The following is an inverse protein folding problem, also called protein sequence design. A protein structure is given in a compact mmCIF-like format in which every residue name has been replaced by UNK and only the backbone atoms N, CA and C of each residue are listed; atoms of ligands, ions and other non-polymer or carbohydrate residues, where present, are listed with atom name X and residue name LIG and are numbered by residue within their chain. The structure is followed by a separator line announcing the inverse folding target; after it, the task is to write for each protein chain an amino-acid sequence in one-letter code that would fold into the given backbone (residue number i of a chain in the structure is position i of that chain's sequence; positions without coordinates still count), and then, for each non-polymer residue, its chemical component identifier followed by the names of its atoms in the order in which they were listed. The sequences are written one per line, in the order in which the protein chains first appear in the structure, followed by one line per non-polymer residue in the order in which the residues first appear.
data_IF_880491642949
#
_entry.id   IF_880491642949
#
_cell.length_a   1.000
_cell.length_b   1.000
_cell.length_c   1.000
_cell.angle_alpha   90.00
_cell.angle_beta   90.00
_cell.angle_gamma   90.00
#
_symmetry.space_group_name_H-M   'P 1'
#
loop_
_entity.id
_entity.type
_entity.pdbx_description
1 polymer ?
#
# COMPACT_ATOMS: atom_id res chain seq x y z
N UNK A 1 18.65 14.61 -17.08
CA UNK A 1 17.98 14.59 -15.81
C UNK A 1 19.72 14.21 -15.24
N UNK A 2 20.40 14.65 -14.20
CA UNK A 2 21.42 14.35 -13.51
C UNK A 2 21.03 12.99 -12.27
N UNK A 3 22.18 11.83 -12.11
CA UNK A 3 21.69 10.76 -11.07
C UNK A 3 21.35 11.95 -9.74
N UNK A 4 22.07 12.58 -9.85
CA UNK A 4 21.27 13.67 -7.69
C UNK A 4 20.11 13.87 -8.01
N UNK A 5 19.98 14.68 -8.94
CA UNK A 5 18.42 15.24 -9.40
C UNK A 5 17.40 13.60 -9.26
N UNK A 6 17.70 12.78 -9.65
CA UNK A 6 16.83 11.52 -9.79
C UNK A 6 16.99 10.77 -8.14
N UNK A 7 17.69 10.89 -7.42
CA UNK A 7 17.80 10.12 -6.40
C UNK A 7 17.40 11.15 -5.72
N UNK A 8 17.19 12.43 -5.72
CA UNK A 8 16.66 13.94 -4.18
C UNK A 8 15.01 13.32 -4.62
N UNK A 9 14.42 13.24 -5.87
CA UNK A 9 13.34 12.94 -6.40
C UNK A 9 13.21 11.53 -5.59
N UNK A 10 13.35 10.19 -5.64
CA UNK A 10 13.25 8.96 -5.58
C UNK A 10 13.16 8.99 -3.73
N UNK A 11 14.12 9.89 -3.15
CA UNK A 11 13.74 9.76 -1.68
C UNK A 11 12.37 10.85 -1.21
N UNK A 12 12.14 11.85 -1.58
CA UNK A 12 11.36 12.37 -1.73
C UNK A 12 9.74 11.75 -2.08
N UNK A 13 10.03 10.85 -2.93
CA UNK A 13 8.56 10.62 -3.26
C UNK A 13 8.25 9.45 -2.12
N UNK A 14 9.45 8.10 -1.83
CA UNK A 14 9.38 7.57 -0.57
C UNK A 14 8.96 8.05 0.30
N UNK A 15 9.63 9.36 1.40
CA UNK A 15 9.36 9.62 2.43
C UNK A 15 7.73 10.22 2.27
N UNK A 16 7.10 10.31 1.25
CA UNK A 16 6.05 11.04 0.95
C UNK A 16 4.70 9.54 1.56
N UNK A 17 5.59 8.49 0.88
CA UNK A 17 4.54 6.93 1.51
C UNK A 17 3.18 7.50 0.97
N UNK A 18 2.32 8.43 0.88
CA UNK A 18 1.45 7.99 0.15
C UNK A 18 1.26 9.55 -1.05
N UNK A 19 0.42 9.23 -2.16
CA UNK A 19 0.68 10.35 -3.53
C UNK A 19 -0.66 11.72 -2.26
N UNK A 20 -1.27 11.57 -1.63
CA UNK A 20 -1.54 12.59 -0.95
C UNK A 20 -0.89 13.59 -0.42
N UNK A 21 0.28 13.13 0.10
CA UNK A 21 1.48 13.46 0.95
C UNK A 21 2.68 14.15 -0.45
N UNK A 22 2.02 13.49 -1.41
CA UNK A 22 2.91 14.30 -2.01
C UNK A 22 2.43 15.68 -2.77
N UNK A 23 3.51 16.93 -3.15
CA UNK A 23 2.85 17.99 -3.90
C UNK A 23 3.08 17.57 -5.55
N UNK A 24 1.50 18.20 -6.09
CA UNK A 24 1.40 18.12 -7.52
C UNK A 24 2.74 18.32 -8.31
N UNK A 25 3.61 18.88 -8.18
CA UNK A 25 4.87 18.95 -8.65
C UNK A 25 5.96 17.89 -9.05
N UNK A 26 5.75 17.48 -7.39
CA UNK A 26 6.70 16.30 -7.63
C UNK A 26 6.29 14.86 -7.89
N UNK A 27 4.24 14.72 -8.03
CA UNK A 27 3.62 13.44 -8.82
C UNK A 27 3.86 13.43 -10.05
N UNK A 28 3.57 14.86 -10.38
CA UNK A 28 3.70 14.90 -12.11
C UNK A 28 5.20 14.84 -12.55
N UNK A 29 6.19 15.36 -11.97
CA UNK A 29 8.12 15.14 -12.14
C UNK A 29 8.06 13.32 -12.27
N UNK A 30 6.97 12.54 -11.07
CA UNK A 30 7.20 11.15 -10.58
C UNK A 30 6.67 10.38 -11.89
N UNK A 31 5.55 11.09 -12.11
CA UNK A 31 4.93 10.49 -13.53
C UNK A 31 5.62 10.21 -14.91
N UNK A 32 6.61 11.53 -15.28
CA UNK A 32 7.28 11.70 -16.35
C UNK A 32 8.51 10.82 -16.06
N UNK A 33 8.95 10.43 -15.08
CA UNK A 33 9.74 9.63 -15.14
C UNK A 33 9.95 7.61 -14.50
N UNK A 34 8.51 7.71 -14.85
CA UNK A 34 7.64 6.40 -14.37
C UNK A 34 8.61 5.38 -14.94
N UNK A 35 8.99 5.39 -16.17
CA UNK A 35 9.59 4.04 -16.63
C UNK A 35 11.36 4.61 -16.24
N UNK A 36 11.65 5.45 -15.63
CA UNK A 36 13.30 5.51 -14.98
C UNK A 36 13.04 4.49 -13.77
N UNK A 37 12.15 5.00 -12.77
CA UNK A 37 11.53 4.31 -11.70
C UNK A 37 11.14 2.37 -12.14
N UNK A 38 10.62 2.02 -12.91
CA UNK A 38 10.08 0.58 -13.37
C UNK A 38 11.86 0.29 -13.53
N UNK A 39 12.55 1.17 -14.78
CA UNK A 39 14.11 0.48 -14.62
C UNK A 39 14.43 0.32 -13.47
N UNK A 40 14.78 1.51 -12.48
CA UNK A 40 15.74 1.13 -11.40
C UNK A 40 14.99 -0.17 -10.74
N UNK A 41 13.92 -0.33 -10.70
CA UNK A 41 13.23 -1.39 -9.73
C UNK A 41 13.59 -2.80 -10.33
N UNK A 42 13.89 -2.83 -11.63
CA UNK A 42 13.85 -4.40 -13.03
C UNK A 42 14.90 -4.55 -12.91
N UNK A 43 16.27 -3.44 -12.99
CA UNK A 43 17.34 -3.84 -14.08
C UNK A 43 18.13 -3.76 -12.86
N UNK A 44 17.43 -4.85 -11.18
CA UNK A 44 18.68 -4.95 -10.46
C UNK A 44 19.14 -5.84 -10.81
N UNK A 45 19.61 -6.49 -11.27
CA UNK A 45 20.57 -7.70 -11.38
C UNK A 45 21.54 -7.84 -10.60
N UNK A 46 21.01 -8.66 -9.91
CA UNK A 46 22.13 -10.23 -9.56
C UNK A 46 23.56 -9.94 -8.61
N UNK A 47 23.71 -8.68 -7.61
CA UNK A 47 24.88 -8.49 -6.51
C UNK A 47 24.28 -9.36 -5.28
N UNK A 48 23.95 -10.85 -5.78
CA UNK A 48 23.37 -11.79 -4.21
C UNK A 48 24.34 -11.61 -3.38
N UNK A 49 24.63 -9.89 -2.65
CA UNK A 49 25.44 -10.45 -1.18
C UNK A 49 25.12 -11.71 -0.41
N UNK A 50 26.04 -12.94 -0.13
CA UNK A 50 25.76 -13.34 1.17
C UNK A 50 25.95 -13.02 1.96
N UNK A 51 24.90 -12.83 2.88
CA UNK A 51 25.30 -12.78 4.44
C UNK A 51 24.76 -10.96 4.49
N UNK A 52 24.08 -10.66 5.67
CA UNK A 52 23.53 -9.22 6.48
C UNK A 52 22.27 -8.66 5.82
N UNK A 53 21.72 -8.38 6.62
CA UNK A 53 20.62 -8.22 5.84
C UNK A 53 19.64 -6.20 6.61
N UNK A 54 21.03 -5.89 6.19
CA UNK A 54 20.92 -4.49 5.92
C UNK A 54 21.10 -3.46 4.62
N UNK A 55 21.59 -4.54 3.97
CA UNK A 55 21.97 -3.97 2.16
C UNK A 55 20.75 -3.92 1.39
N UNK A 56 19.37 -3.78 1.90
CA UNK A 56 18.67 -3.94 0.99
C UNK A 56 17.44 -2.64 1.32
N UNK A 57 18.26 -1.77 2.02
CA UNK A 57 17.76 -0.21 1.94
C UNK A 57 17.59 0.79 1.19
N UNK A 58 18.08 0.82 0.36
CA UNK A 58 18.31 1.23 -1.57
C UNK A 58 17.22 1.17 -1.65
N UNK A 59 16.59 0.32 -1.84
CA UNK A 59 15.55 -0.32 -3.00
C UNK A 59 14.17 -0.11 -2.34
N UNK A 60 13.98 -0.05 -1.19
CA UNK A 60 12.43 0.26 -0.60
C UNK A 60 12.23 1.86 -0.94
N UNK A 61 13.30 2.78 -1.65
CA UNK A 61 12.99 4.29 -1.72
C UNK A 61 12.20 4.44 -3.10
N UNK A 62 12.65 3.16 -4.01
CA UNK A 62 12.28 3.21 -5.29
C UNK A 62 11.05 2.98 -5.55
N UNK A 63 11.05 1.28 -5.00
CA UNK A 63 9.83 0.63 -4.92
C UNK A 63 8.51 1.91 -4.16
N UNK A 64 8.80 2.47 -3.20
CA UNK A 64 7.61 3.38 -2.24
C UNK A 64 7.64 5.35 -3.66
N UNK A 65 8.85 5.21 -4.16
CA UNK A 65 8.14 6.42 -5.32
C UNK A 65 7.69 5.92 -6.27
N UNK A 66 7.64 4.59 -7.20
CA UNK A 66 7.26 3.48 -7.82
C UNK A 66 5.75 3.64 -7.38
N UNK A 67 5.59 3.27 -6.43
CA UNK A 67 3.93 3.51 -5.14
C UNK A 67 3.64 4.34 -5.61
N UNK A 68 4.08 5.17 -5.22
CA UNK A 68 3.18 6.66 -5.13
C UNK A 68 3.07 7.12 -6.33
N UNK A 69 3.69 6.75 -7.56
CA UNK A 69 3.25 7.47 -8.99
C UNK A 69 1.88 5.97 -9.57
N UNK A 70 1.96 4.84 -8.84
CA UNK A 70 1.18 3.54 -9.37
C UNK A 70 -0.37 3.81 -10.05
N UNK A 71 -0.83 4.46 -9.02
CA UNK A 71 -2.26 4.88 -9.44
C UNK A 71 -2.21 5.68 -10.56
N UNK A 72 -1.80 6.34 -10.52
CA UNK A 72 -1.89 7.46 -11.98
C UNK A 72 -1.00 7.18 -12.95
N UNK A 73 -0.33 5.82 -12.87
CA UNK A 73 -0.11 4.93 -14.36
C UNK A 73 -1.21 4.42 -15.12
N UNK A 74 -0.66 4.67 -16.20
CA UNK A 74 -1.64 3.90 -17.42
C UNK A 74 -1.23 2.19 -17.79
N UNK A 75 -2.63 1.59 -17.43
CA UNK A 75 -2.39 0.23 -17.07
C UNK A 75 -1.54 -0.91 -17.63
N UNK A 76 -0.86 0.22 -19.30
CA UNK A 76 0.07 -1.21 -19.77
C UNK A 76 1.90 -0.57 -18.72
N UNK A 77 1.72 0.62 -18.31
CA UNK A 77 2.73 0.81 -17.08
C UNK A 77 2.36 0.61 -15.55
N UNK A 78 1.63 0.67 -15.25
CA UNK A 78 1.25 -0.23 -14.36
C UNK A 78 1.43 -1.77 -14.16
N UNK A 79 1.83 -2.70 -15.00
CA UNK A 79 1.97 -3.79 -15.68
C UNK A 79 3.06 -4.49 -15.35
N UNK A 80 3.78 -3.04 -16.11
CA UNK A 80 5.43 -3.36 -16.09
C UNK A 80 5.85 -3.19 -14.74
N UNK A 81 5.42 -1.90 -13.75
CA UNK A 81 5.51 -1.60 -12.32
C UNK A 81 5.45 -2.75 -11.86
N UNK A 82 4.08 -3.62 -11.71
CA UNK A 82 3.72 -5.01 -10.94
C UNK A 82 4.75 -6.18 -11.05
N UNK A 83 5.08 -6.11 -12.64
CA UNK A 83 6.02 -6.78 -13.04
C UNK A 83 7.27 -7.15 -12.27
N UNK A 84 7.88 -5.69 -12.30
CA UNK A 84 9.11 -5.51 -11.60
C UNK A 84 9.11 -5.53 -10.27
N UNK A 85 8.11 -5.01 -9.55
CA UNK A 85 8.29 -5.95 -8.31
C UNK A 85 8.33 -6.82 -7.99
N UNK A 86 7.57 -8.18 -8.71
CA UNK A 86 7.65 -9.31 -8.28
C UNK A 86 8.64 -9.98 -9.22
N UNK A 87 9.40 -9.63 -10.01
CA UNK A 87 10.47 -10.13 -10.39
C UNK A 87 11.51 -9.94 -8.90
N UNK A 88 11.80 -8.56 -8.31
CA UNK A 88 12.32 -8.63 -7.60
C UNK A 88 12.06 -9.53 -6.25
N UNK A 89 10.54 -9.71 -5.64
CA UNK A 89 10.35 -10.66 -4.64
C UNK A 89 10.52 -11.67 -5.13
N UNK A 90 10.68 -12.13 -6.31
CA UNK A 90 11.21 -13.97 -6.54
C UNK A 90 12.80 -14.20 -6.23
N UNK A 91 13.07 -12.72 -6.25
CA UNK A 91 14.56 -12.81 -6.15
C UNK A 91 15.38 -13.06 -4.54
N UNK A 92 14.32 -12.42 -3.69
CA UNK A 92 14.35 -12.08 -2.28
C UNK A 92 14.36 -13.88 -1.33
N UNK A 93 14.99 -14.47 -0.73
CA UNK A 93 14.75 -15.69 -0.22
C UNK A 93 13.47 -15.61 0.43
N UNK A 94 12.29 -16.77 0.13
CA UNK A 94 11.55 -17.00 1.02
C UNK A 94 11.09 -17.46 2.29
N UNK A 95 12.21 -17.25 3.00
CA UNK A 95 12.31 -17.11 4.71
C UNK A 95 12.40 -15.80 5.08
N UNK A 96 12.73 -14.74 3.98
CA UNK A 96 12.60 -13.00 4.28
C UNK A 96 11.22 -12.21 3.48
N UNK A 97 10.72 -12.98 2.47
CA UNK A 97 9.83 -13.03 1.94
C UNK A 97 8.56 -12.58 3.01
N UNK A 98 8.62 -13.96 3.83
CA UNK A 98 7.05 -14.06 5.11
C UNK A 98 7.63 -13.21 6.11
N UNK A 99 8.11 -11.84 6.36
CA UNK A 99 8.52 -10.86 7.57
C UNK A 99 8.44 -9.94 7.45
N UNK A 100 8.53 -9.42 6.12
CA UNK A 100 8.56 -8.01 6.33
C UNK A 100 8.27 -7.61 5.02
N UNK A 101 8.14 -7.76 3.96
CA UNK A 101 8.38 -7.23 2.43
C UNK A 101 7.20 -6.11 1.74
N UNK A 102 5.84 -6.80 1.83
CA UNK A 102 4.97 -5.74 1.45
C UNK A 102 4.82 -4.31 2.62
N UNK A 103 4.86 -4.87 4.13
CA UNK A 103 4.98 -3.40 5.09
C UNK A 103 5.96 -2.77 4.38
N UNK A 104 6.66 -2.58 3.15
CA UNK A 104 7.77 -1.36 2.97
C UNK A 104 6.99 -1.07 1.88
N UNK A 105 5.76 -1.31 1.02
CA UNK A 105 5.25 -0.96 0.28
C UNK A 105 4.17 -0.55 0.65
N UNK A 106 3.91 1.45 0.37
CA UNK A 106 3.13 2.02 0.91
C UNK A 106 1.34 2.20 0.35
N UNK A 107 1.99 2.02 -1.25
CA UNK A 107 0.45 1.73 -2.18
C UNK A 107 -0.25 1.15 -2.12
N UNK A 108 -1.72 1.58 -1.69
CA UNK A 108 -2.75 0.10 -1.15
C UNK A 108 -2.96 -0.75 -2.67
N UNK A 109 -3.21 0.41 -3.86
CA UNK A 109 -3.35 -0.71 -5.59
C UNK A 109 -2.08 -1.37 -5.66
N UNK A 110 -0.62 -1.20 -5.53
CA UNK A 110 -0.08 -1.68 -6.07
C UNK A 110 0.09 -2.98 -5.08
N UNK A 111 -0.09 -3.02 -3.66
CA UNK A 111 -0.16 -3.84 -2.60
C UNK A 111 -1.35 -4.72 -3.07
N UNK A 112 -2.56 -4.40 -3.30
CA UNK A 112 -3.69 -5.16 -3.88
C UNK A 112 -3.17 -5.48 -4.82
N UNK A 113 -2.37 -5.79 -5.85
CA UNK A 113 -2.17 -6.09 -7.35
C UNK A 113 -1.24 -7.05 -6.84
N UNK A 114 -0.25 -6.82 -5.90
CA UNK A 114 1.06 -7.96 -5.53
C UNK A 114 0.19 -9.06 -4.99
N UNK A 115 -0.87 -8.63 -4.00
CA UNK A 115 -1.28 -10.21 -3.49
C UNK A 115 -2.75 -10.67 -4.17
N UNK A 116 -2.81 -10.23 -5.10
CA UNK A 116 -4.15 -10.83 -6.26
C UNK A 116 -2.74 -11.82 -6.72
N UNK A 117 -1.40 -11.30 -7.71
CA UNK A 117 -0.51 -11.84 -8.36
C UNK A 117 -0.25 -13.39 -7.96
N UNK A 118 0.36 -12.84 -6.20
CA UNK A 118 1.38 -14.02 -5.67
C UNK A 118 0.33 -13.96 -4.64
N UNK A 119 -0.72 -15.20 -4.68
CA UNK A 119 -1.67 -14.91 -3.62
C UNK A 119 -0.68 -15.77 -2.18
N UNK A 120 -0.87 -15.16 -1.04
CA UNK A 120 -0.33 -15.37 0.19
C UNK A 120 0.62 -14.73 0.65
N UNK A 121 0.66 -12.97 0.14
CA UNK A 121 1.56 -12.38 0.37
C UNK A 121 1.11 -11.61 1.50
N UNK A 122 1.41 -11.79 3.08
CA UNK A 122 0.45 -11.19 4.29
C UNK A 122 1.08 -11.20 5.59
N UNK A 123 2.35 -10.66 5.72
CA UNK A 123 3.21 -10.52 6.51
C UNK A 123 3.05 -9.02 7.68
N UNK A 124 2.43 -8.00 6.36
CA UNK A 124 2.09 -6.76 6.83
C UNK A 124 0.81 -6.67 7.84
N UNK A 125 -0.32 -7.11 8.16
CA UNK A 125 -1.52 -7.12 8.84
C UNK A 125 -1.03 -7.39 10.06
N UNK A 126 -0.27 -8.04 10.35
CA UNK A 126 0.54 -8.24 11.77
C UNK A 126 1.07 -7.48 12.68
N UNK A 127 2.03 -6.45 11.46
CA UNK A 127 2.08 -5.47 11.95
C UNK A 127 1.49 -4.64 12.08
N UNK A 128 0.29 -4.09 11.99
CA UNK A 128 -0.37 -3.25 12.09
C UNK A 128 -1.80 -3.50 13.25
N UNK A 129 -1.76 -4.98 13.40
CA UNK A 129 -2.32 -5.39 14.22
C UNK A 129 -1.36 -5.00 15.49
N UNK A 130 -0.31 -5.35 15.52
CA UNK A 130 0.60 -5.21 16.94
C UNK A 130 0.32 -4.09 17.30
N UNK A 131 0.64 -2.47 16.21
CA UNK A 131 0.42 -1.56 16.50
C UNK A 131 -0.98 -0.71 17.07
N UNK A 132 -2.11 -1.75 16.65
CA UNK A 132 -3.04 -1.42 17.24
C UNK A 132 -3.18 -1.84 18.99
N UNK A 133 -3.17 -2.58 18.78
CA UNK A 133 -2.91 -3.72 20.79
C UNK A 133 -1.60 -2.40 21.45
N UNK A 134 -1.00 -2.01 20.99
CA UNK A 134 0.30 -0.91 21.61
C UNK A 134 -0.49 0.08 22.68
N UNK A 135 -1.70 0.42 22.46
CA UNK A 135 -2.33 1.41 22.51
C UNK A 135 -4.24 1.41 23.16
N UNK A 136 -4.62 1.69 24.19
CA UNK A 136 -5.71 1.41 24.80
C UNK A 136 -6.99 2.07 24.65
N UNK A 137 -6.93 3.20 23.57
CA UNK A 137 -7.77 4.07 23.54
C UNK A 137 -7.85 4.77 21.86
N UNK A 138 -8.47 4.79 20.90
CA UNK A 138 -8.05 5.93 19.94
C UNK A 138 -7.54 6.95 20.14
N UNK A 139 -7.74 7.64 20.97
CA UNK A 139 -7.40 8.75 21.36
C UNK A 139 -5.60 8.89 21.57
N UNK A 140 -5.57 7.90 22.00
CA UNK A 140 -3.98 7.78 22.59
C UNK A 140 -3.40 7.42 21.49
N UNK A 141 -4.28 6.06 20.16
CA UNK A 141 -3.84 5.60 18.94
C UNK A 141 -3.27 7.12 18.05
N UNK A 142 -4.62 7.97 17.38
CA UNK A 142 -4.68 9.03 16.84
C UNK A 142 -3.00 10.00 17.70
N UNK A 143 -3.08 10.25 18.41
CA UNK A 143 -2.05 11.13 19.10
C UNK A 143 -0.93 10.91 18.94
N UNK A 144 -0.52 9.78 19.03
CA UNK A 144 1.16 8.91 18.51
C UNK A 144 1.35 8.22 17.38
N UNK A 145 0.41 7.84 17.03
CA UNK A 145 0.55 7.19 15.09
C UNK A 145 -0.24 7.95 14.20
N UNK A 146 -0.69 8.87 14.12
CA UNK A 146 -1.68 9.95 13.25
C UNK A 146 -0.95 11.27 13.61
N UNK A 147 -1.03 12.25 12.38
CA UNK A 147 -1.30 13.34 11.84
C UNK A 147 -2.28 13.94 11.96
N UNK A 148 -2.39 15.67 12.34
CA UNK A 148 -3.71 16.27 12.24
C UNK A 148 -4.38 16.30 11.52
N UNK A 149 -3.31 16.00 10.88
CA UNK A 149 -4.49 16.34 9.18
C UNK A 149 -5.14 14.17 8.83
N UNK A 150 -4.84 13.48 9.48
CA UNK A 150 -5.74 12.24 9.88
C UNK A 150 -5.09 11.17 8.72
N UNK A 151 -3.53 11.24 8.57
CA UNK A 151 -2.81 10.71 7.98
C UNK A 151 -1.62 9.90 9.34
N UNK A 152 -0.99 8.62 8.71
CA UNK A 152 -0.35 8.00 9.88
C UNK A 152 1.35 8.66 9.74
N UNK A 153 1.77 8.81 11.03
CA UNK A 153 3.38 9.28 11.16
C UNK A 153 4.11 8.33 10.56
N UNK A 154 5.10 9.02 9.95
CA UNK A 154 6.31 8.25 8.61
C UNK A 154 7.54 7.75 10.12
N UNK A 155 7.51 8.02 10.92
CA UNK A 155 8.47 7.40 12.21
C UNK A 155 7.86 6.29 12.79
N UNK A 156 6.35 6.19 12.82
CA UNK A 156 5.70 5.23 13.59
C UNK A 156 4.76 4.15 12.56
N UNK A 157 4.28 4.47 11.83
CA UNK A 157 3.80 3.09 10.41
C UNK A 157 4.57 3.17 9.03
N UNK A 158 5.27 1.98 9.24
CA UNK A 158 6.15 1.42 7.80
C UNK A 158 5.10 1.29 6.64
N UNK A 159 4.23 0.58 6.68
CA UNK A 159 2.96 0.52 5.64
C UNK A 159 1.95 0.96 6.55
N UNK A 160 1.04 1.96 5.61
CA UNK A 160 -0.05 2.80 5.98
C UNK A 160 -1.31 2.10 5.69
N UNK A 161 -1.28 1.55 4.52
CA UNK A 161 -2.30 0.54 3.90
C UNK A 161 -2.33 -1.05 4.95
N UNK A 162 -1.36 -0.96 5.40
CA UNK A 162 -1.82 -2.87 5.96
C UNK A 162 -2.51 -2.05 7.19
N UNK A 163 -1.63 -0.82 8.05
CA UNK A 163 -2.29 -0.58 9.07
C UNK A 163 -3.77 0.12 9.12
N UNK A 164 -4.16 0.72 8.51
CA UNK A 164 -5.22 1.12 7.84
C UNK A 164 -6.06 -0.29 7.95
N UNK A 165 -5.85 -1.22 7.34
CA UNK A 165 -6.76 -2.14 6.77
C UNK A 165 -7.05 -2.79 8.46
N UNK A 166 -5.65 -3.11 9.13
CA UNK A 166 -5.78 -3.62 10.38
C UNK A 166 -6.73 -3.17 11.58
N UNK A 167 -6.52 -1.62 11.39
CA UNK A 167 -7.28 -0.48 12.16
C UNK A 167 -9.11 -0.64 11.92
N UNK A 168 -8.96 -0.80 10.36
CA UNK A 168 -10.27 -1.00 10.02
C UNK A 168 -11.24 -2.26 10.14
N UNK A 169 -10.75 -2.98 10.48
CA UNK A 169 -10.80 -4.27 10.45
C UNK A 169 -11.41 -4.48 12.24
N UNK A 170 -13.10 -5.04 12.02
CA UNK A 170 -13.74 -5.42 13.31
C UNK A 170 -13.28 -6.69 13.98
N UNK A 171 -12.17 -7.74 13.23
CA UNK A 171 -12.22 -8.54 14.47
C UNK A 171 -10.26 -8.40 15.04
N UNK A 172 -9.83 -7.44 14.33
CA UNK A 172 -8.57 -6.77 14.65
C UNK A 172 -8.44 -5.40 15.89
N UNK A 173 -9.54 -4.77 15.65
CA UNK A 173 -9.78 -3.19 16.13
C UNK A 173 -10.48 -2.87 16.67
N UNK A 174 -10.99 -2.53 17.74
CA UNK A 174 -12.35 -1.57 18.10
C UNK A 174 -12.49 -0.18 17.87
N UNK A 175 -11.12 0.56 17.11
CA UNK A 175 -10.80 1.17 16.34
C UNK A 175 -11.70 2.28 14.96
N UNK A 176 -11.70 1.30 14.16
CA UNK A 176 -12.48 1.03 13.06
C UNK A 176 -13.42 2.62 12.96
N UNK A 177 -14.44 2.57 13.19
CA UNK A 177 -15.08 3.43 13.51
C UNK A 177 -14.67 5.24 13.64
N UNK A 178 -13.75 5.10 14.49
CA UNK A 178 -12.86 6.19 15.29
C UNK A 178 -12.10 6.47 14.10
N UNK A 179 -11.10 5.84 13.52
CA UNK A 179 -10.47 5.83 12.78
C UNK A 179 -10.97 6.04 11.03
N UNK A 180 -12.08 5.82 10.96
CA UNK A 180 -12.46 6.06 9.19
C UNK A 180 -13.19 7.90 9.59
N UNK A 181 -13.69 8.11 10.67
CA UNK A 181 -13.91 9.19 10.95
C UNK A 181 -12.56 10.33 11.08
N UNK A 182 -11.53 10.01 11.80
CA UNK A 182 -10.12 10.58 12.10
C UNK A 182 -9.40 10.42 10.64
N UNK A 183 -9.27 9.76 9.50
CA UNK A 183 -8.82 9.55 8.36
C UNK A 183 -8.86 10.72 7.63
N UNK A 184 -7.75 11.16 7.02
CA UNK A 184 -7.79 12.09 5.69
C UNK A 184 -8.40 11.30 4.68
N UNK A 185 -9.75 11.60 4.38
CA UNK A 185 -10.92 11.44 3.31
C UNK A 185 -10.40 10.84 1.86
N UNK A 186 -8.98 11.50 1.01
CA UNK A 186 -8.37 11.06 -0.04
C UNK A 186 -7.86 9.17 0.12
N UNK A 187 -6.94 9.39 1.08
CA UNK A 187 -6.03 8.03 2.21
C UNK A 187 -7.39 7.46 2.15
N UNK A 188 -8.44 7.36 2.68
CA UNK A 188 -9.24 6.61 3.41
C UNK A 188 -9.66 6.13 1.87
N UNK A 189 -10.14 6.94 1.03
CA UNK A 189 -10.70 6.55 -0.02
C UNK A 189 -9.97 5.43 -0.86
N UNK A 190 -8.94 5.25 -0.98
CA UNK A 190 -7.36 4.43 -1.50
C UNK A 190 -7.37 3.49 -1.07
N UNK A 191 -7.69 3.18 0.56
CA UNK A 191 -7.01 1.87 1.38
C UNK A 191 -8.67 0.97 1.27
N UNK A 192 -9.80 1.99 0.68
CA UNK A 192 -10.87 0.97 0.73
C UNK A 192 -10.50 0.36 -0.45
N UNK A 193 -10.17 1.29 -2.02
CA UNK A 193 -9.78 1.07 -3.49
C UNK A 193 -8.94 0.00 -2.95
N UNK A 194 -7.95 -0.32 -2.01
CA UNK A 194 -7.02 -1.63 -2.43
C UNK A 194 -8.05 -2.69 -1.96
N UNK A 195 -8.18 -2.62 -0.48
CA UNK A 195 -9.48 -3.38 0.15
C UNK A 195 -10.25 -4.42 -1.13
N UNK A 196 -10.94 -3.33 -1.83
CA UNK A 196 -12.04 -3.72 -2.64
C UNK A 196 -11.45 -4.46 -4.09
N UNK A 197 -9.92 -3.83 -4.23
CA UNK A 197 -9.54 -4.78 -5.47
C UNK A 197 -8.93 -5.97 -4.87
N UNK A 198 -8.35 -5.96 -3.99
CA UNK A 198 -8.04 -7.45 -3.64
C UNK A 198 -8.95 -8.26 -3.23
N UNK A 199 -10.10 -7.73 -3.08
CA UNK A 199 -11.58 -8.71 -2.61
C UNK A 199 -12.11 -9.30 -4.16
N UNK A 200 -11.96 -8.37 -5.18
CA UNK A 200 -13.04 -8.75 -6.23
C UNK A 200 -12.30 -8.84 -7.89
N UNK A 201 -10.90 -8.62 -7.52
CA UNK A 201 -10.15 -8.63 -8.72
C UNK A 201 -10.41 -10.17 -9.36
N UNK A 202 -10.59 -11.03 -9.27
CA UNK A 202 -10.89 -12.43 -9.44
C UNK A 202 -11.47 -13.17 -9.18
N UNK A 203 -12.81 -12.50 -8.78
CA UNK A 203 -14.31 -12.85 -8.82
C UNK A 203 -14.80 -13.42 -10.14
N UNK A 204 -15.13 -14.66 -10.36
CA UNK A 204 -15.34 -14.75 -11.65
C UNK A 204 -17.14 -14.68 -11.51
N UNK A 205 -17.74 -15.20 -10.55
CA UNK A 205 -19.25 -15.61 -9.98
C UNK A 205 -20.07 -14.41 -9.03
N UNK A 206 -21.27 -14.31 -9.72
CA UNK A 206 -22.15 -13.37 -8.75
C UNK A 206 -22.14 -13.65 -7.71
N UNK A 207 -22.59 -15.05 -6.98
CA UNK A 207 -22.31 -15.44 -5.89
C UNK A 207 -21.25 -15.14 -4.94
N UNK A 208 -20.25 -15.40 -5.70
CA UNK A 208 -18.91 -14.86 -4.93
C UNK A 208 -19.23 -13.48 -4.86
N UNK A 209 -19.56 -12.52 -5.83
CA UNK A 209 -19.04 -11.56 -5.69
C UNK A 209 -20.15 -10.81 -4.41
N UNK A 210 -21.58 -11.71 -4.09
CA UNK A 210 -22.47 -11.16 -2.83
C UNK A 210 -21.60 -11.69 -1.58
N UNK A 211 -20.57 -12.73 -1.90
CA UNK A 211 -20.18 -13.15 -0.42
C UNK A 211 -19.18 -12.09 -0.02
N UNK A 212 -18.44 -11.90 -1.01
CA UNK A 212 -17.20 -10.72 -0.83
C UNK A 212 -18.01 -9.22 -0.61
N UNK A 213 -19.09 -9.33 -0.82
CA UNK A 213 -19.71 -8.10 -0.64
C UNK A 213 -20.00 -7.54 0.58
N UNK A 214 -20.67 -8.67 1.27
CA UNK A 214 -21.36 -8.94 2.17
C UNK A 214 -20.09 -8.96 3.38
N UNK A 215 -19.17 -9.72 3.06
CA UNK A 215 -18.01 -9.91 3.93
C UNK A 215 -17.19 -8.44 4.33
N UNK A 216 -16.95 -8.13 3.43
CA UNK A 216 -16.49 -6.82 4.21
C UNK A 216 -17.54 -5.29 4.20
N UNK A 217 -18.77 -5.21 4.70
CA UNK A 217 -19.58 -4.90 5.32
C UNK A 217 -20.07 -5.50 6.62
N UNK A 218 -19.35 -6.86 6.93
CA UNK A 218 -19.32 -7.36 8.41
C UNK A 218 -17.90 -7.21 8.93
N UNK A 219 -17.13 -6.98 8.28
CA UNK A 219 -15.38 -6.67 8.61
C UNK A 219 -15.14 -5.43 8.76
N UNK A 220 -15.82 -4.88 8.11
CA UNK A 220 -15.33 -3.11 7.82
C UNK A 220 -16.60 -2.04 8.93
N UNK A 221 -16.08 -0.78 9.48
CA UNK A 221 -17.09 0.13 9.89
C UNK A 221 -18.07 0.43 8.78
N UNK A 222 -19.21 0.74 9.69
CA UNK A 222 -20.49 1.35 8.80
C UNK A 222 -20.18 2.48 7.95
N UNK A 223 -18.72 2.96 8.19
CA UNK A 223 -18.66 4.74 8.13
C UNK A 223 -17.95 4.43 6.63
N UNK A 224 -17.36 3.37 6.43
CA UNK A 224 -16.66 2.97 5.07
C UNK A 224 -18.00 2.36 4.30
N UNK A 225 -18.84 1.72 4.38
CA UNK A 225 -19.62 1.40 3.26
C UNK A 225 -20.26 1.86 2.06
N UNK A 226 -20.10 3.31 2.77
CA UNK A 226 -20.27 3.54 1.09
C UNK A 226 -19.49 3.96 0.21
N UNK A 227 -18.21 4.22 0.27
CA UNK A 227 -16.91 4.08 -0.29
C UNK A 227 -16.78 3.09 -0.87
N UNK A 228 -17.34 1.44 0.24
CA UNK A 228 -16.93 0.14 -0.64
C UNK A 228 -18.43 0.51 -1.86
N UNK A 229 -19.35 0.52 -1.45
CA UNK A 229 -20.42 0.59 -2.36
C UNK A 229 -20.08 1.17 -4.17
N UNK A 230 -19.33 2.38 -3.55
CA UNK A 230 -18.42 3.09 -4.52
C UNK A 230 -17.96 1.98 -5.27
N UNK A 231 -17.25 2.12 -4.74
CA UNK A 231 -15.73 1.32 -5.78
C UNK A 231 -15.81 0.02 -5.89
N UNK A 232 -17.23 -0.37 -5.18
CA UNK A 232 -17.59 -1.74 -5.99
C UNK A 232 -18.81 -1.47 -7.33
N UNK A 233 -19.50 -0.62 -6.98
CA UNK A 233 -20.12 -0.17 -8.66
C UNK A 233 -19.28 0.39 -9.85
N UNK A 234 -18.17 1.04 -9.44
CA UNK A 234 -17.56 1.20 -10.46
C UNK A 234 -16.45 0.16 -11.60
N UNK A 235 -16.31 -0.68 -10.59
CA UNK A 235 -15.74 -1.81 -11.74
C UNK A 235 -14.38 -1.68 -11.44
N UNK A 236 -13.70 -0.33 -10.70
CA UNK A 236 -12.40 0.21 -11.33
C UNK A 236 -11.46 -1.21 -11.45
N UNK A 237 -11.43 -2.11 -10.40
CA UNK A 237 -10.72 -3.06 -10.09
C UNK A 237 -10.93 -4.42 -11.15
N UNK A 238 -11.57 -4.07 -12.00
CA UNK A 238 -11.94 -5.31 -13.49
C UNK A 238 -11.12 -4.93 -14.66
N UNK A 239 -10.30 -3.84 -14.70
CA UNK A 239 -8.98 -3.65 -15.56
C UNK A 239 -8.31 -3.75 -15.15
#
# INVERSE_FOLDING_TARGET
MSDLIRKELVEALARARLPERVSDDLLAEGLEKAGDLISLVGDQKKSRIRGIGDDYVSDIAAYNALGAVYSNLPEPVRAQALTAYLNQMDNVNYRYVSKKHTSLISEPLAVSDICTARGLYWPGLVEGRRLVYQHQTFTEFERKVMTADGLFKVEEVRNDFTVAYAVLRSDRSSFGADYAKASHPQFLERVIEGIVAMRFRKVESVSEIEHSHKRLKELLPKEVHPLIQQKYESKDWQS
#
